data_IF_607849123235
#
_entry.id   IF_607849123235
#
_cell.length_a   1.000
_cell.length_b   1.000
_cell.length_c   1.000
_cell.angle_alpha   90.00
_cell.angle_beta   90.00
_cell.angle_gamma   90.00
#
_symmetry.space_group_name_H-M   'P 1'
#
loop_
_entity.id
_entity.type
_entity.pdbx_description
1 polymer ?
#
# COMPACT_ATOMS: atom_id res chain seq x y z
N UNK A 1 -4.08 6.15 -41.83
CA UNK A 1 -5.34 5.12 -41.12
C UNK A 1 -5.82 5.96 -40.16
N UNK A 2 -6.80 6.21 -39.96
CA UNK A 2 -7.85 7.45 -39.33
C UNK A 2 -8.19 6.70 -38.47
N UNK A 3 -8.00 6.73 -36.98
CA UNK A 3 -8.66 5.96 -35.49
C UNK A 3 -9.84 6.53 -35.47
N UNK A 4 -10.82 5.75 -35.18
CA UNK A 4 -12.29 6.04 -34.61
C UNK A 4 -12.19 6.80 -33.52
N UNK A 5 -11.77 7.97 -33.10
CA UNK A 5 -12.18 7.98 -31.42
C UNK A 5 -10.99 7.65 -30.71
N UNK A 6 -11.16 7.83 -29.23
CA UNK A 6 -10.27 6.94 -28.36
C UNK A 6 -10.81 5.91 -27.80
N UNK A 7 -9.74 5.21 -27.09
CA UNK A 7 -9.99 3.76 -26.63
C UNK A 7 -10.63 4.13 -25.29
N UNK A 8 -11.75 3.49 -24.98
CA UNK A 8 -12.35 3.91 -24.08
C UNK A 8 -12.04 2.46 -22.83
N UNK A 9 -11.68 2.77 -21.80
CA UNK A 9 -10.97 1.47 -20.68
C UNK A 9 -11.77 1.41 -19.27
N UNK A 10 -12.26 0.26 -18.95
CA UNK A 10 -12.75 0.32 -17.35
C UNK A 10 -11.89 -0.05 -16.59
N UNK A 11 -11.34 0.46 -15.51
CA UNK A 11 -10.66 0.58 -14.57
C UNK A 11 -11.01 0.36 -13.11
N UNK A 12 -10.86 -0.76 -11.86
CA UNK A 12 -10.43 -2.36 -12.58
C UNK A 12 -11.06 -3.09 -13.82
N UNK A 13 -10.56 -3.76 -14.47
CA UNK A 13 -11.37 -4.34 -15.67
C UNK A 13 -12.01 -5.48 -14.82
N UNK A 14 -11.32 -6.47 -13.91
CA UNK A 14 -12.04 -7.13 -13.78
C UNK A 14 -11.82 -6.97 -11.81
N UNK A 15 -12.94 -7.68 -10.98
CA UNK A 15 -12.90 -7.84 -9.57
C UNK A 15 -12.73 -9.18 -9.18
N UNK A 16 -12.50 -9.42 -8.25
CA UNK A 16 -12.73 -10.63 -7.09
C UNK A 16 -12.72 -10.22 -5.35
N UNK A 17 -13.76 -10.85 -5.10
CA UNK A 17 -14.01 -10.98 -3.65
C UNK A 17 -13.38 -12.18 -3.29
N UNK A 18 -12.44 -11.75 -2.22
CA UNK A 18 -11.80 -13.15 -1.47
C UNK A 18 -12.26 -13.32 -0.04
N UNK A 19 -12.83 -14.06 0.51
CA UNK A 19 -13.42 -13.94 1.95
C UNK A 19 -11.61 -14.46 2.62
N UNK A 20 -12.06 -13.75 3.76
CA UNK A 20 -10.91 -13.41 4.86
C UNK A 20 -10.43 -14.49 5.38
N UNK A 21 -11.20 -15.63 5.29
CA UNK A 21 -10.73 -16.85 5.94
C UNK A 21 -9.93 -17.56 4.63
N UNK A 22 -9.91 -17.68 4.07
CA UNK A 22 -9.31 -18.07 2.28
C UNK A 22 -8.32 -17.26 2.42
N UNK A 23 -8.45 -16.20 2.34
CA UNK A 23 -6.78 -14.96 2.25
C UNK A 23 -6.68 -15.14 3.43
N UNK A 24 -6.24 -15.58 4.74
CA UNK A 24 -5.70 -15.89 5.77
C UNK A 24 -5.38 -16.70 5.78
N UNK A 25 -5.39 -17.80 4.99
CA UNK A 25 -4.99 -19.42 4.55
C UNK A 25 -3.53 -19.42 4.35
N UNK A 26 -1.99 -19.37 5.51
CA UNK A 26 -0.75 -19.44 4.87
C UNK A 26 -0.56 -20.21 3.61
N UNK A 27 -1.04 -21.37 3.18
CA UNK A 27 -0.74 -21.81 2.39
C UNK A 27 -1.25 -21.04 0.57
N UNK A 28 -2.34 -20.49 0.73
CA UNK A 28 -2.96 -19.52 -0.24
C UNK A 28 -1.89 -18.51 -0.18
N UNK A 29 -1.82 -17.64 0.89
CA UNK A 29 -0.55 -16.17 0.86
C UNK A 29 0.93 -16.45 0.39
N UNK A 30 1.37 -17.21 0.41
CA UNK A 30 2.58 -18.24 0.48
C UNK A 30 2.51 -18.47 -1.49
N UNK A 31 1.70 -19.02 -1.66
CA UNK A 31 1.34 -19.13 -3.06
C UNK A 31 1.24 -17.80 -4.18
N UNK A 32 0.47 -16.95 -3.44
CA UNK A 32 -0.51 -15.60 -4.24
C UNK A 32 1.56 -14.72 -4.30
N UNK A 33 2.30 -15.13 -3.14
CA UNK A 33 3.13 -14.36 -2.65
C UNK A 33 4.25 -14.74 -4.25
N UNK A 34 4.47 -15.91 -4.36
CA UNK A 34 5.57 -16.59 -4.84
C UNK A 34 5.03 -16.14 -6.34
N UNK A 35 4.11 -16.28 -6.66
CA UNK A 35 2.97 -16.03 -8.13
C UNK A 35 3.60 -14.29 -8.48
N UNK A 36 3.21 -13.11 -7.16
CA UNK A 36 3.31 -12.19 -7.46
C UNK A 36 4.93 -11.48 -7.66
N UNK A 37 5.67 -12.32 -6.99
CA UNK A 37 7.29 -12.09 -6.64
C UNK A 37 8.01 -12.35 -8.40
N UNK A 38 7.06 -14.17 -8.57
CA UNK A 38 7.77 -14.30 -10.30
C UNK A 38 6.94 -13.32 -11.29
N UNK A 39 5.74 -12.76 -11.12
CA UNK A 39 5.33 -12.03 -11.93
C UNK A 39 5.99 -11.27 -12.39
N UNK A 40 6.54 -10.26 -11.09
CA UNK A 40 7.59 -8.67 -11.07
C UNK A 40 8.55 -8.87 -11.66
N UNK A 41 9.31 -10.05 -11.85
CA UNK A 41 10.93 -10.12 -12.72
C UNK A 41 11.02 -10.95 -13.62
N UNK A 42 10.07 -12.09 -13.47
CA UNK A 42 10.58 -12.76 -14.73
C UNK A 42 10.05 -12.96 -15.63
N UNK A 43 10.90 -12.81 -16.99
CA UNK A 43 10.09 -12.48 -18.25
C UNK A 43 9.34 -13.47 -18.63
N UNK A 44 8.54 -14.20 -19.31
CA UNK A 44 7.63 -14.95 -19.95
C UNK A 44 7.76 -14.72 -21.49
N UNK A 45 8.74 -15.51 -22.73
CA UNK A 45 8.89 -15.64 -23.85
C UNK A 45 7.80 -15.51 -24.68
N UNK A 46 6.77 -15.93 -24.72
CA UNK A 46 5.61 -16.39 -24.94
C UNK A 46 4.77 -15.05 -25.08
N UNK A 47 4.66 -14.06 -23.99
CA UNK A 47 4.18 -12.88 -23.74
C UNK A 47 5.35 -11.96 -24.62
N UNK A 48 5.89 -12.19 -24.83
CA UNK A 48 6.71 -11.11 -26.03
C UNK A 48 6.31 -10.93 -27.37
N UNK A 49 5.53 -10.23 -28.18
CA UNK A 49 4.89 -10.12 -29.31
C UNK A 49 6.23 -10.86 -30.40
N UNK A 50 6.08 -11.08 -30.90
CA UNK A 50 7.19 -11.64 -32.46
C UNK A 50 6.74 -11.52 -33.20
N UNK A 51 8.07 -11.23 -33.91
CA UNK A 51 7.55 -10.24 -35.30
C UNK A 51 8.62 -11.16 -36.77
N UNK A 52 8.15 -11.53 -37.85
CA UNK A 52 8.47 -12.25 -38.75
C UNK A 52 9.66 -10.99 -39.52
N UNK A 53 11.25 -11.47 -39.28
CA UNK A 53 12.40 -11.07 -40.17
C UNK A 53 13.44 -12.15 -40.64
N UNK A 54 13.55 -11.73 -41.79
CA UNK A 54 14.52 -12.67 -42.86
C UNK A 54 14.08 -14.11 -42.69
N UNK A 55 12.23 -14.04 -42.92
CA UNK A 55 11.36 -15.52 -42.75
C UNK A 55 11.15 -16.14 -41.77
N UNK A 56 11.71 -15.20 -40.51
CA UNK A 56 12.12 -16.38 -39.36
C UNK A 56 11.16 -15.18 -38.39
N UNK A 57 10.56 -15.70 -36.83
CA UNK A 57 10.16 -15.56 -36.25
C UNK A 57 10.97 -14.89 -34.86
N UNK A 58 10.88 -13.77 -34.61
CA UNK A 58 11.83 -12.97 -33.57
C UNK A 58 11.00 -12.60 -32.64
N UNK A 59 11.42 -12.47 -31.28
CA UNK A 59 10.74 -11.77 -30.41
C UNK A 59 11.25 -9.79 -30.87
N UNK A 60 9.74 -9.22 -30.75
CA UNK A 60 9.82 -8.13 -30.92
C UNK A 60 9.95 -6.78 -29.68
N UNK A 61 11.20 -7.02 -29.34
CA UNK A 61 11.71 -5.84 -27.89
C UNK A 61 11.18 -4.24 -28.32
N UNK A 62 10.80 -4.28 -29.47
CA UNK A 62 10.26 -2.71 -29.43
C UNK A 62 8.66 -2.92 -28.50
N UNK A 63 7.78 -3.79 -29.00
CA UNK A 63 6.52 -4.03 -28.08
C UNK A 63 6.39 -4.41 -27.08
N UNK A 64 5.09 -3.80 -26.29
CA UNK A 64 5.15 -3.69 -25.07
C UNK A 64 4.69 -5.56 -24.67
N UNK A 65 5.78 -5.95 -23.91
CA UNK A 65 4.97 -7.23 -23.38
C UNK A 65 4.08 -7.41 -22.89
N UNK A 66 2.69 -8.49 -23.44
CA UNK A 66 1.52 -8.70 -23.31
C UNK A 66 1.24 -9.03 -21.97
N UNK A 67 0.60 -8.04 -21.11
CA UNK A 67 0.28 -8.39 -19.42
C UNK A 67 -1.16 -9.48 -19.25
N UNK A 68 -1.15 -10.15 -20.35
CA UNK A 68 -2.09 -11.61 -19.85
C UNK A 68 -1.70 -12.26 -18.57
N UNK A 69 -0.35 -12.21 -18.37
CA UNK A 69 0.28 -12.88 -17.23
C UNK A 69 -0.58 -12.71 -16.13
N UNK A 70 -0.53 -10.85 -15.96
CA UNK A 70 -1.16 -10.45 -15.14
C UNK A 70 -2.76 -10.13 -15.05
N UNK A 71 -3.44 -10.27 -16.42
CA UNK A 71 -4.78 -10.19 -16.43
C UNK A 71 -5.43 -11.20 -16.79
N UNK A 72 -5.00 -12.60 -17.09
CA UNK A 72 -5.30 -13.47 -17.13
C UNK A 72 -4.88 -14.56 -15.82
N UNK A 73 -3.76 -15.06 -15.82
CA UNK A 73 -3.01 -15.58 -15.00
C UNK A 73 -3.57 -15.33 -13.64
N UNK A 74 -3.20 -14.11 -13.19
CA UNK A 74 -3.20 -13.76 -11.60
C UNK A 74 -4.54 -13.67 -11.26
N UNK A 75 -5.79 -12.68 -12.32
CA UNK A 75 -7.15 -13.07 -12.61
C UNK A 75 -7.47 -14.42 -12.43
N UNK A 76 -7.11 -15.23 -13.00
CA UNK A 76 -7.70 -16.58 -13.02
C UNK A 76 -7.67 -17.30 -11.62
N UNK A 77 -6.41 -17.27 -10.99
CA UNK A 77 -6.00 -18.05 -9.79
C UNK A 77 -6.76 -17.23 -8.58
N UNK A 78 -7.32 -15.90 -8.45
CA UNK A 78 -8.09 -15.20 -7.22
C UNK A 78 -9.60 -15.48 -7.66
N UNK A 79 -9.48 -15.75 -9.06
CA UNK A 79 -10.98 -16.22 -9.35
C UNK A 79 -11.69 -17.57 -8.88
N UNK A 80 -10.52 -18.24 -8.76
CA UNK A 80 -10.27 -20.11 -8.39
C UNK A 80 -10.58 -20.10 -6.71
N UNK A 81 -10.26 -18.61 -5.68
CA UNK A 81 -10.24 -18.97 -4.84
C UNK A 81 -11.33 -18.00 -3.72
N UNK A 82 -11.97 -17.27 -4.80
CA UNK A 82 -13.10 -15.83 -4.61
C UNK A 82 -13.97 -16.21 -5.62
N UNK A 83 -15.30 -14.83 -5.52
CA UNK A 83 -16.14 -15.01 -6.39
C UNK A 83 -16.42 -13.97 -7.41
N UNK A 84 -16.36 -13.42 -8.58
CA UNK A 84 -16.60 -12.23 -9.29
C UNK A 84 -17.65 -11.14 -8.49
N UNK A 85 -16.29 -9.58 -8.32
CA UNK A 85 -17.33 -8.93 -7.56
C UNK A 85 -17.53 -7.95 -8.67
N UNK A 86 -18.88 -7.11 -8.71
CA UNK A 86 -19.34 -6.13 -9.54
C UNK A 86 -18.90 -4.72 -8.78
N UNK A 87 -18.42 -4.05 -9.06
CA UNK A 87 -17.49 -2.66 -8.62
C UNK A 87 -17.82 -1.60 -9.94
N UNK A 88 -18.41 -0.79 -9.69
CA UNK A 88 -18.51 0.70 -10.36
C UNK A 88 -16.84 0.89 -11.13
N UNK A 89 -16.35 0.66 -12.22
CA UNK A 89 -15.56 0.66 -13.05
C UNK A 89 -14.99 1.78 -13.24
N UNK A 90 -14.17 2.89 -13.00
CA UNK A 90 -13.58 4.27 -13.42
C UNK A 90 -13.73 3.82 -15.34
N UNK A 91 -14.52 4.25 -15.84
CA UNK A 91 -14.21 4.94 -17.58
C UNK A 91 -13.30 5.63 -17.81
N UNK A 92 -11.87 5.34 -18.78
CA UNK A 92 -10.74 6.27 -18.81
C UNK A 92 -11.16 6.07 -20.09
N UNK A 93 -10.82 7.39 -21.08
CA UNK A 93 -10.37 7.79 -22.30
C UNK A 93 -9.04 7.66 -22.78
N UNK A 94 -8.29 6.09 -23.04
CA UNK A 94 -7.03 6.24 -23.61
C UNK A 94 -6.68 6.39 -24.76
N UNK A 95 -5.33 7.23 -25.13
CA UNK A 95 -5.05 7.43 -26.46
C UNK A 95 -3.80 6.62 -25.98
N UNK A 96 -3.28 5.67 -27.68
CA UNK A 96 -2.15 5.32 -27.70
C UNK A 96 -1.64 5.56 -28.91
N UNK A 97 -0.42 7.01 -28.82
CA UNK A 97 -0.02 7.67 -30.10
C UNK A 97 1.53 6.85 -29.74
N UNK A 98 2.05 6.26 -30.75
CA UNK A 98 3.24 5.82 -31.52
C UNK A 98 3.89 6.43 -32.36
N UNK A 99 5.09 7.84 -32.37
CA UNK A 99 5.27 8.03 -33.52
C UNK A 99 6.71 7.09 -33.75
N UNK A 100 6.72 6.96 -34.92
CA UNK A 100 8.08 6.34 -35.23
C UNK A 100 8.37 6.65 -36.22
N UNK A 101 9.75 7.16 -36.63
CA UNK A 101 10.65 8.17 -37.45
C UNK A 101 12.17 7.01 -37.86
N UNK A 102 12.23 5.98 -38.42
CA UNK A 102 13.32 5.40 -38.74
C UNK A 102 14.03 4.81 -37.59
N UNK A 103 13.80 5.27 -36.16
CA UNK A 103 14.57 4.80 -34.95
C UNK A 103 14.13 3.34 -34.20
N UNK A 104 15.23 3.46 -33.57
CA UNK A 104 15.22 1.68 -32.80
C UNK A 104 14.05 1.65 -32.00
N UNK A 105 13.58 2.44 -31.00
CA UNK A 105 12.49 2.43 -30.15
C UNK A 105 11.39 3.12 -30.51
N UNK A 106 10.19 2.92 -30.86
CA UNK A 106 9.24 4.21 -31.28
C UNK A 106 8.82 5.25 -30.30
N UNK A 107 8.62 6.41 -30.58
CA UNK A 107 8.12 7.29 -29.59
C UNK A 107 7.06 7.27 -28.93
N UNK A 108 7.14 6.84 -27.71
CA UNK A 108 5.75 6.79 -27.02
C UNK A 108 5.83 7.95 -26.09
N UNK A 109 4.70 8.11 -25.95
CA UNK A 109 4.32 9.83 -24.63
C UNK A 109 5.14 9.01 -23.57
N UNK A 110 6.26 10.22 -22.89
CA UNK A 110 6.72 9.66 -21.94
C UNK A 110 5.89 9.75 -20.50
N UNK A 111 6.09 8.49 -20.28
CA UNK A 111 5.29 8.36 -18.49
C UNK A 111 5.59 9.42 -17.71
N UNK A 112 6.98 10.08 -17.70
CA UNK A 112 7.12 11.35 -17.05
C UNK A 112 6.01 12.35 -17.40
N UNK A 113 5.68 12.66 -18.48
CA UNK A 113 4.91 13.60 -19.05
C UNK A 113 3.89 13.62 -19.06
N UNK A 114 3.20 12.33 -18.95
CA UNK A 114 1.93 12.18 -17.79
C UNK A 114 1.59 12.18 -16.42
N UNK A 115 2.68 11.58 -15.93
CA UNK A 115 2.87 11.86 -14.18
C UNK A 115 3.15 13.33 -14.05
N UNK A 116 3.79 13.88 -14.81
CA UNK A 116 4.21 15.52 -14.53
C UNK A 116 2.64 15.88 -14.62
N UNK A 117 2.02 16.17 -15.60
CA UNK A 117 0.62 16.45 -15.88
C UNK A 117 -0.48 16.23 -14.82
N UNK A 118 -0.66 14.69 -14.47
CA UNK A 118 -1.50 14.30 -13.38
C UNK A 118 -0.87 14.85 -12.03
N UNK A 119 0.63 15.07 -12.07
CA UNK A 119 0.70 15.99 -10.46
C UNK A 119 0.70 17.18 -10.61
N UNK A 120 0.74 18.23 -11.50
CA UNK A 120 0.46 19.54 -11.46
C UNK A 120 -1.19 19.29 -11.51
N UNK A 121 -1.93 18.53 -12.20
CA UNK A 121 -3.65 18.30 -12.25
C UNK A 121 -4.24 18.62 -10.32
N UNK A 122 -3.31 17.61 -9.96
CA UNK A 122 -4.21 16.98 -8.77
C UNK A 122 -3.45 18.09 -7.64
N UNK A 123 -1.93 18.85 -8.01
CA UNK A 123 -1.65 19.94 -7.08
C UNK A 123 -2.46 21.31 -6.64
N UNK A 124 -3.11 21.31 -8.35
CA UNK A 124 -4.32 22.55 -8.56
C UNK A 124 -5.56 21.74 -8.14
N UNK A 125 -5.77 20.75 -7.85
CA UNK A 125 -7.55 20.13 -7.24
C UNK A 125 -7.24 20.04 -6.09
N UNK A 126 -6.21 20.27 -5.44
CA UNK A 126 -5.87 19.92 -3.80
C UNK A 126 -6.28 21.27 -3.59
N UNK A 127 -5.18 22.11 -4.03
CA UNK A 127 -5.42 23.85 -3.62
C UNK A 127 -6.72 24.34 -3.53
N UNK A 128 -7.62 23.95 -4.67
CA UNK A 128 -9.00 24.42 -4.33
C UNK A 128 -9.97 23.64 -3.13
N UNK A 129 -9.52 21.87 -3.78
CA UNK A 129 -10.13 21.77 -2.31
C UNK A 129 -9.22 21.63 -0.84
N UNK A 130 -8.50 22.19 -0.39
CA UNK A 130 -8.13 22.78 0.81
C UNK A 130 -9.19 23.52 1.46
N UNK A 131 -9.77 24.15 0.61
CA UNK A 131 -10.92 25.34 1.17
C UNK A 131 -12.65 24.53 1.66
N UNK A 132 -12.43 23.41 0.93
CA UNK A 132 -14.06 22.97 0.90
C UNK A 132 -14.18 21.57 1.01
N UNK A 133 -13.22 20.59 1.36
CA UNK A 133 -13.09 19.26 1.58
C UNK A 133 -13.18 19.13 3.04
N UNK A 134 -13.29 17.73 2.93
CA UNK A 134 -13.11 16.79 4.00
C UNK A 134 -11.58 16.55 4.18
N UNK A 135 -10.75 16.17 5.51
CA UNK A 135 -9.88 16.35 6.08
C UNK A 135 -8.65 14.91 5.08
N UNK A 136 -9.87 14.08 5.51
CA UNK A 136 -9.47 12.69 4.26
C UNK A 136 -8.79 12.73 2.58
N UNK A 137 -9.72 13.62 2.05
CA UNK A 137 -9.86 14.14 0.91
C UNK A 137 -8.75 14.92 0.62
N UNK A 138 -7.94 15.57 1.42
CA UNK A 138 -7.18 16.48 1.40
C UNK A 138 -5.76 15.59 1.74
N UNK A 139 -6.43 14.48 2.61
CA UNK A 139 -4.98 14.01 3.32
C UNK A 139 -4.36 12.70 2.25
N UNK A 140 -5.50 12.07 1.42
CA UNK A 140 -5.08 11.42 0.31
C UNK A 140 -4.54 12.04 -0.87
N UNK A 141 -4.80 13.11 -1.30
CA UNK A 141 -4.51 14.03 -2.45
C UNK A 141 -3.03 14.22 -2.12
N UNK A 142 -2.21 15.18 -0.70
CA UNK A 142 -1.27 14.77 -0.50
C UNK A 142 -0.52 13.67 -0.99
N UNK A 143 -0.88 12.61 -0.38
CA UNK A 143 -0.36 11.20 -0.51
C UNK A 143 -0.12 10.87 -1.92
N UNK A 144 -1.03 10.98 -2.32
CA UNK A 144 -1.26 10.89 -4.04
C UNK A 144 -0.25 11.86 -4.76
N UNK A 145 0.05 13.05 -4.64
CA UNK A 145 1.06 14.08 -4.84
C UNK A 145 2.61 14.02 -4.34
N UNK A 146 2.57 13.57 -3.21
CA UNK A 146 4.19 13.04 -2.34
C UNK A 146 4.89 11.65 -2.85
N UNK A 147 3.67 10.99 -3.26
CA UNK A 147 4.06 9.53 -4.16
C UNK A 147 4.31 9.86 -5.59
N UNK A 148 3.78 11.03 -6.41
CA UNK A 148 4.20 11.56 -7.58
C UNK A 148 5.35 11.95 -7.87
N UNK A 149 5.98 12.25 -6.61
CA UNK A 149 7.01 13.58 -6.41
C UNK A 149 7.92 12.49 -6.52
N UNK A 150 7.85 11.45 -5.34
CA UNK A 150 8.89 10.40 -5.48
C UNK A 150 9.37 9.90 -7.10
N UNK A 151 7.90 9.50 -7.78
CA UNK A 151 8.60 8.66 -8.97
C UNK A 151 8.98 9.62 -9.96
N UNK A 152 9.20 11.18 -9.90
CA UNK A 152 9.65 11.84 -10.62
C UNK A 152 11.16 11.61 -10.37
N UNK A 153 12.06 11.28 -9.46
CA UNK A 153 13.24 11.11 -9.06
C UNK A 153 13.58 12.60 -8.63
N UNK A 154 14.66 13.09 -8.60
CA UNK A 154 16.05 13.34 -8.18
C UNK A 154 15.71 15.09 -9.37
N UNK A 155 14.63 15.10 -10.24
CA UNK A 155 14.50 16.29 -11.27
C UNK A 155 14.64 17.40 -10.12
N UNK A 156 15.70 18.39 -9.54
CA UNK A 156 16.13 19.36 -8.50
C UNK A 156 16.17 20.53 -9.82
N UNK A 157 15.23 21.09 -9.63
CA UNK A 157 15.35 22.45 -10.09
C UNK A 157 14.15 23.69 -10.67
N UNK A 158 13.06 22.60 -11.04
CA UNK A 158 11.99 23.08 -11.92
C UNK A 158 11.05 24.08 -11.00
N UNK A 159 10.95 25.23 -11.01
CA UNK A 159 10.10 26.07 -10.95
C UNK A 159 8.81 25.69 -10.30
N UNK A 160 8.31 25.19 -10.87
CA UNK A 160 6.73 23.78 -10.55
C UNK A 160 6.78 23.49 -9.33
N UNK A 161 7.96 23.02 -9.38
CA UNK A 161 8.16 21.80 -7.45
C UNK A 161 8.20 22.50 -6.61
N UNK A 162 9.09 24.32 -6.64
CA UNK A 162 8.23 25.21 -5.42
C UNK A 162 7.05 25.16 -5.14
N UNK A 163 6.23 25.69 -6.22
CA UNK A 163 4.69 25.90 -6.12
C UNK A 163 3.79 24.34 -5.95
N UNK A 164 4.32 23.24 -6.16
CA UNK A 164 3.70 22.11 -5.59
C UNK A 164 3.99 21.78 -4.14
N UNK A 165 5.38 22.62 -3.89
CA UNK A 165 5.64 22.29 -2.31
C UNK A 165 5.23 23.47 -1.46
N UNK A 166 4.67 24.46 -1.98
CA UNK A 166 4.21 25.35 -1.23
C UNK A 166 2.47 24.92 -1.01
N UNK A 167 2.08 24.29 -2.08
CA UNK A 167 0.76 23.52 -2.15
C UNK A 167 0.80 22.83 -1.29
N UNK A 168 1.36 21.65 -1.02
CA UNK A 168 1.32 20.51 -0.14
C UNK A 168 1.76 20.84 1.47
N UNK A 169 2.79 21.80 1.64
CA UNK A 169 3.02 22.62 2.68
C UNK A 169 1.31 22.95 3.54
N UNK A 170 1.01 24.10 2.46
CA UNK A 170 -0.36 24.65 3.08
C UNK A 170 -1.36 23.67 3.00
N UNK A 171 -1.77 22.85 2.59
CA UNK A 171 -2.58 21.89 2.88
C UNK A 171 -1.85 20.42 3.87
N UNK A 172 -1.14 20.62 4.48
CA UNK A 172 -0.78 20.09 5.66
C UNK A 172 -0.62 20.94 6.84
N UNK A 173 -0.13 22.14 6.96
CA UNK A 173 -0.79 23.07 7.60
C UNK A 173 -2.44 23.25 8.18
N UNK A 174 -3.03 22.73 6.87
CA UNK A 174 -4.69 23.07 7.23
C UNK A 174 -4.78 21.72 8.05
N UNK A 175 -4.58 20.46 8.00
CA UNK A 175 -5.25 19.49 8.30
C UNK A 175 -4.08 19.46 9.72
N UNK A 176 -3.17 20.24 9.96
CA UNK A 176 -2.89 20.55 11.12
C UNK A 176 -3.69 21.42 12.41
N UNK A 177 -4.08 22.49 11.65
CA UNK A 177 -4.76 23.30 12.27
C UNK A 177 -6.35 22.79 12.82
N UNK A 178 -6.92 22.21 11.72
CA UNK A 178 -8.11 21.24 11.98
C UNK A 178 -8.30 19.89 13.07
N UNK A 179 -6.74 19.38 12.95
CA UNK A 179 -6.69 18.54 14.23
C UNK A 179 -6.61 19.04 15.63
N UNK A 180 -5.58 20.32 15.58
CA UNK A 180 -5.62 21.25 16.76
C UNK A 180 -7.08 21.54 16.98
N UNK A 181 -8.46 22.08 16.46
CA UNK A 181 -9.33 22.28 16.40
C UNK A 181 -10.05 21.13 16.87
N UNK A 182 -10.33 19.98 16.49
CA UNK A 182 -10.96 19.20 16.76
C UNK A 182 -10.31 18.82 18.40
N UNK A 183 -8.65 19.00 18.71
CA UNK A 183 -8.53 18.28 19.79
C UNK A 183 -9.27 19.46 21.12
N UNK A 184 -9.19 20.59 20.52
CA UNK A 184 -9.36 21.83 21.74
C UNK A 184 -10.96 21.36 21.73
N UNK A 185 -11.96 20.83 20.85
CA UNK A 185 -13.39 20.73 21.21
C UNK A 185 -13.30 19.73 21.89
N UNK A 186 -12.69 18.56 22.13
CA UNK A 186 -12.74 17.68 22.67
C UNK A 186 -12.07 17.10 23.71
N UNK A 187 -11.20 18.31 23.77
CA UNK A 187 -11.04 18.97 25.61
C UNK A 187 -12.21 19.06 26.15
N UNK A 188 -13.11 18.35 26.91
CA UNK A 188 -13.85 18.41 27.56
C UNK A 188 -12.81 18.49 29.44
N UNK A 189 -12.56 19.38 29.98
CA UNK A 189 -12.04 18.68 31.41
C UNK A 189 -12.56 17.48 31.76
N UNK A 190 -12.20 16.39 32.10
CA UNK A 190 -12.41 15.55 32.61
C UNK A 190 -12.52 16.16 34.09
N UNK A 191 -13.88 16.21 35.17
CA UNK A 191 -14.06 16.45 36.09
C UNK A 191 -13.15 15.13 37.15
N UNK A 192 -11.75 15.79 37.70
CA UNK A 192 -11.13 14.80 37.88
C UNK A 192 -10.82 14.63 39.64
N UNK A 193 -11.72 15.99 39.88
CA UNK A 193 -11.57 16.16 41.74
C UNK A 193 -12.64 14.83 42.14
N UNK A 194 -13.58 14.03 41.83
CA UNK A 194 -13.81 12.82 41.75
C UNK A 194 -12.82 11.39 41.67
N UNK A 195 -11.55 11.55 41.63
CA UNK A 195 -10.67 11.04 41.00
C UNK A 195 -9.27 11.10 42.47
N UNK A 196 -9.95 11.83 42.91
CA UNK A 196 -8.88 12.54 44.34
C UNK A 196 -9.34 12.16 45.47
N UNK A 197 -10.57 11.72 45.61
CA UNK A 197 -11.38 11.05 46.73
C UNK A 197 -11.46 9.66 46.69
N UNK A 198 -11.19 9.22 45.67
CA UNK A 198 -11.30 7.73 45.68
C UNK A 198 -9.74 6.94 46.67
N UNK A 199 -9.65 7.16 47.41
CA UNK A 199 -9.17 5.93 48.42
C UNK A 199 -8.62 4.58 47.72
N UNK A 200 -7.78 4.84 47.04
CA UNK A 200 -7.26 3.54 46.36
C UNK A 200 -6.91 2.68 47.32
N UNK A 201 -6.50 2.41 48.36
CA UNK A 201 -5.84 1.80 49.35
C UNK A 201 -7.11 1.09 50.01
N UNK A 202 -8.50 1.39 49.99
CA UNK A 202 -9.70 1.04 50.78
C UNK A 202 -10.28 -0.09 49.27
N UNK A 203 -9.75 -0.03 48.11
CA UNK A 203 -10.36 -0.64 47.00
C UNK A 203 -8.91 -1.61 46.18
N UNK A 204 -7.78 -1.50 46.56
CA UNK A 204 -6.84 -2.08 46.32
C UNK A 204 -6.94 -3.64 46.88
N UNK A 205 -7.11 -3.76 48.21
CA UNK A 205 -6.95 -5.01 48.94
C UNK A 205 -8.27 -6.20 48.61
N UNK A 206 -7.93 -6.80 47.37
CA UNK A 206 -8.52 -7.72 46.91
C UNK A 206 -7.85 -9.04 47.09
N UNK A 207 -8.01 -9.51 48.34
CA UNK A 207 -7.61 -10.60 48.93
C UNK A 207 -8.59 -11.49 47.69
N UNK A 208 -7.49 -12.25 47.35
CA UNK A 208 -7.39 -13.17 46.05
C UNK A 208 -6.64 -14.60 46.99
N UNK A 209 -7.43 -15.29 47.94
CA UNK A 209 -7.25 -16.54 48.55
C UNK A 209 -6.61 -17.96 47.28
N UNK A 210 -7.23 -17.98 46.64
CA UNK A 210 -6.66 -19.16 45.37
C UNK A 210 -5.92 -18.65 44.43
N UNK A 211 -5.63 -17.18 44.35
CA UNK A 211 -4.24 -17.11 43.69
C UNK A 211 -3.26 -16.97 44.75
N UNK A 212 -3.56 -16.46 46.42
CA UNK A 212 -2.48 -17.06 47.48
C UNK A 212 -2.20 -18.37 47.57
N UNK A 213 -3.08 -19.51 47.05
CA UNK A 213 -2.69 -20.49 47.12
C UNK A 213 -2.14 -21.33 45.84
N UNK A 214 -2.27 -20.75 44.76
CA UNK A 214 -1.70 -20.87 43.46
C UNK A 214 -0.25 -20.73 43.83
N UNK A 215 0.20 -19.13 44.26
CA UNK A 215 1.24 -18.60 44.57
C UNK A 215 2.12 -19.43 45.41
N UNK A 216 1.17 -20.06 46.70
CA UNK A 216 1.80 -20.89 47.33
C UNK A 216 2.52 -22.26 46.85
N UNK A 217 2.40 -22.53 45.55
CA UNK A 217 2.40 -23.73 44.74
C UNK A 217 3.86 -23.43 44.18
N UNK A 218 4.17 -22.82 43.85
CA UNK A 218 5.23 -21.93 42.79
C UNK A 218 6.45 -22.26 43.41
N UNK A 219 7.05 -22.19 44.45
CA UNK A 219 8.26 -22.98 45.02
C UNK A 219 8.20 -24.45 44.55
N UNK A 220 7.50 -25.59 43.99
CA UNK A 220 8.24 -26.54 43.86
C UNK A 220 8.11 -26.59 42.24
N UNK A 221 8.32 -25.28 41.98
CA UNK A 221 8.09 -25.08 39.64
C UNK A 221 9.72 -24.91 39.99
N UNK A 222 10.56 -24.53 40.93
CA UNK A 222 12.07 -23.64 41.06
C UNK A 222 12.82 -25.10 40.91
N UNK A 223 12.72 -26.09 41.45
CA UNK A 223 13.17 -27.24 40.92
C UNK A 223 12.98 -28.18 40.15
N UNK A 224 12.46 -27.98 39.24
CA UNK A 224 12.31 -28.29 37.79
C UNK A 224 12.79 -27.67 36.33
N UNK A 225 13.14 -26.43 36.97
CA UNK A 225 13.90 -25.29 35.84
C UNK A 225 14.70 -24.89 35.82
N UNK A 226 15.95 -25.85 36.40
CA UNK A 226 16.98 -25.43 35.67
C UNK A 226 17.23 -25.62 33.70
N UNK A 227 17.35 -24.57 33.83
CA UNK A 227 17.67 -24.03 32.24
C UNK A 227 16.54 -23.50 31.39
N UNK A 228 16.83 -22.56 31.26
CA UNK A 228 17.30 -21.66 29.91
C UNK A 228 16.81 -20.10 30.02
N UNK A 229 17.78 -19.21 29.79
CA UNK A 229 17.48 -18.03 29.97
C UNK A 229 16.52 -16.97 29.13
N UNK A 230 15.85 -16.25 30.15
CA UNK A 230 14.38 -15.84 29.04
C UNK A 230 15.39 -14.83 28.35
N UNK A 231 15.64 -14.82 26.47
CA UNK A 231 16.03 -14.09 25.95
C UNK A 231 14.72 -13.25 25.20
N UNK A 232 14.65 -11.82 25.75
CA UNK A 232 13.93 -11.14 25.08
C UNK A 232 14.12 -10.38 23.49
N UNK A 233 13.14 -10.88 22.84
CA UNK A 233 13.39 -10.37 21.24
C UNK A 233 12.36 -8.97 21.30
N UNK A 234 13.20 -7.78 20.83
CA UNK A 234 12.23 -6.61 20.58
C UNK A 234 11.20 -6.76 19.41
N UNK A 235 10.56 -6.82 19.71
CA UNK A 235 9.38 -6.24 18.26
C UNK A 235 9.91 -5.23 17.67
N UNK A 236 11.05 -5.79 16.86
CA UNK A 236 11.15 -4.47 15.73
C UNK A 236 11.01 -6.02 14.64
N UNK A 237 9.54 -5.55 13.73
CA UNK A 237 9.34 -7.13 12.44
C UNK A 237 10.31 -7.06 11.51
N UNK A 238 11.36 -7.62 11.94
CA UNK A 238 12.46 -8.06 10.80
C UNK A 238 11.70 -8.59 9.74
N UNK A 239 11.18 -8.18 8.86
CA UNK A 239 10.37 -8.56 7.64
C UNK A 239 11.42 -9.42 6.73
N UNK A 240 11.50 -10.44 6.80
CA UNK A 240 11.84 -11.39 5.66
C UNK A 240 11.36 -11.06 4.15
N UNK A 241 12.24 -10.74 3.33
CA UNK A 241 12.11 -10.19 2.01
C UNK A 241 10.65 -11.31 0.88
N UNK A 242 10.71 -11.97 1.44
CA UNK A 242 9.23 -13.21 1.02
C UNK A 242 7.99 -13.78 1.88
N UNK A 243 7.85 -13.14 2.59
CA UNK A 243 6.70 -12.96 3.51
C UNK A 243 5.78 -11.95 3.26
N UNK A 244 4.54 -12.08 3.07
CA UNK A 244 3.67 -11.21 3.54
C UNK A 244 3.06 -10.89 4.95
N UNK A 245 3.05 -9.36 5.54
CA UNK A 245 2.84 -9.57 7.27
C UNK A 245 1.14 -9.50 6.78
N UNK A 246 1.53 -10.69 8.29
CA UNK A 246 -0.32 -11.10 8.23
C UNK A 246 -0.90 -9.77 9.37
N UNK A 247 -1.92 -9.05 8.88
CA UNK A 247 -2.36 -8.09 9.65
C UNK A 247 -3.30 -8.48 10.48
N UNK A 248 -3.67 -9.19 11.74
CA UNK A 248 -4.01 -9.38 12.70
C UNK A 248 -5.50 -8.41 13.27
N UNK A 249 -6.34 -8.74 12.17
CA UNK A 249 -7.85 -7.48 12.68
C UNK A 249 -8.69 -7.71 13.74
N UNK A 250 -8.73 -8.82 14.72
CA UNK A 250 -9.16 -9.44 15.78
C UNK A 250 -9.21 -8.55 17.38
N UNK A 251 -7.44 -8.01 17.30
CA UNK A 251 -7.25 -7.15 18.22
C UNK A 251 -6.90 -6.12 18.33
N UNK A 252 -7.62 -5.13 19.92
CA UNK A 252 -7.45 -3.74 19.61
C UNK A 252 -6.95 -2.56 19.21
N UNK A 253 -7.31 -1.43 18.65
CA UNK A 253 -6.60 -0.54 17.40
C UNK A 253 -5.45 0.07 17.43
N UNK A 254 -4.49 -0.40 18.33
CA UNK A 254 -3.88 0.84 18.38
C UNK A 254 -2.22 0.43 17.29
N UNK A 255 -2.22 -1.00 17.00
CA UNK A 255 -1.02 -1.37 15.88
C UNK A 255 -1.74 -1.33 14.64
N UNK A 256 -2.62 -1.00 14.38
CA UNK A 256 -3.27 -1.26 13.00
C UNK A 256 -2.47 -0.52 12.05
N UNK A 257 -2.34 0.53 12.14
CA UNK A 257 -1.15 1.90 11.22
C UNK A 257 0.16 1.46 11.11
N UNK A 258 0.48 0.30 12.37
CA UNK A 258 1.99 -0.48 11.70
C UNK A 258 2.17 -1.56 11.08
N UNK A 259 1.23 -2.28 11.20
CA UNK A 259 0.34 -3.37 10.61
C UNK A 259 0.49 -2.87 9.30
N UNK A 260 -0.02 -1.88 8.50
CA UNK A 260 -0.39 -1.51 7.10
C UNK A 260 0.75 -1.01 6.83
N UNK A 261 1.51 0.07 7.64
CA UNK A 261 2.55 0.55 6.99
C UNK A 261 3.68 -0.47 6.83
N UNK A 262 3.72 -1.45 7.49
CA UNK A 262 4.65 -2.78 6.71
C UNK A 262 4.33 -3.72 5.96
N UNK A 263 2.92 -3.67 5.63
CA UNK A 263 2.46 -3.94 4.33
C UNK A 263 3.09 -3.21 3.22
N UNK A 264 2.39 -1.62 3.53
CA UNK A 264 2.44 -0.89 2.27
C UNK A 264 4.27 -0.61 1.99
N UNK A 265 5.13 -0.98 3.19
CA UNK A 265 6.49 -0.84 2.95
C UNK A 265 7.53 -2.26 2.50
N UNK A 266 6.59 -3.59 2.28
CA UNK A 266 7.05 -4.45 1.93
C UNK A 266 6.48 -4.81 0.60
N UNK A 267 5.49 -4.40 -0.07
CA UNK A 267 4.87 -3.62 -1.36
C UNK A 267 5.76 -3.10 -1.77
N UNK A 268 6.30 -2.06 -1.53
CA UNK A 268 7.45 -0.93 -2.15
C UNK A 268 8.82 -1.26 -2.05
N UNK A 269 9.26 -2.43 -1.30
CA UNK A 269 10.57 -2.97 -1.70
C UNK A 269 10.90 -4.08 -2.45
N UNK A 270 9.79 -5.01 -2.57
CA UNK A 270 9.57 -5.68 -3.84
C UNK A 270 9.76 -5.00 -5.17
N UNK A 271 8.80 -3.91 -5.02
CA UNK A 271 8.84 -3.05 -6.68
C UNK A 271 10.19 -2.66 -6.59
N UNK A 272 10.80 -1.62 -5.67
CA UNK A 272 12.01 -1.26 -5.65
C UNK A 272 13.58 -2.01 -6.08
N UNK A 273 13.52 -3.16 -5.48
CA UNK A 273 14.30 -4.43 -5.75
C UNK A 273 13.82 -4.83 -7.22
N UNK A 274 12.86 -5.01 -7.41
CA UNK A 274 12.51 -5.60 -8.95
C UNK A 274 13.24 -4.48 -10.15
N UNK A 275 13.57 -3.01 -9.39
CA UNK A 275 14.07 -2.22 -10.46
C UNK A 275 15.50 -1.89 -10.63
N UNK A 276 16.35 -2.58 -9.82
CA UNK A 276 17.93 -2.93 -9.23
C UNK A 276 18.51 -4.52 -10.07
N UNK A 277 17.30 -4.93 -10.61
CA UNK A 277 17.86 -6.38 -11.71
C UNK A 277 17.81 -5.57 -13.12
N UNK A 278 18.77 -4.71 -13.40
CA UNK A 278 18.88 -4.31 -14.85
C UNK A 278 20.69 -4.30 -14.90
#
# INVERSE_FOLDING_TARGET
MTTRGRLIREFPATATEVSTKDFNDSLFQEVLTKILVKMSHQAVAEMQPKVKKAQQMHNEERDTTDPRIVTELLTSFLRGAGTPAEIKALQKRTREEVSWNNSTHPWMRSPLWHLLRVGLQLAMALQIACDKSSSEVIHLMMAKISRRLCKLGDNEGGAWLHGIKDIVSSASRKLKQRWINIQQRNEQPLDLDGLAEIKFEEHTDFSLPELDTFLATIPRWRQLASTKELKYKPIALYLEPLTIPTVNVSVNNDNKSFELAAVETSVQMIWVHGLNIT
#
